data_IF_381891582839
#
_entry.id   IF_381891582839
#
_cell.length_a   1.000
_cell.length_b   1.000
_cell.length_c   1.000
_cell.angle_alpha   90.00
_cell.angle_beta   90.00
_cell.angle_gamma   90.00
#
_symmetry.space_group_name_H-M   'P 1'
#
loop_
_entity.id
_entity.type
_entity.pdbx_description
1 polymer ?
#
# COMPACT_ATOMS: atom_id res chain seq x y z
N UNK A 1 -19.21 -6.29 -13.72
CA UNK A 1 -18.82 -5.25 -13.16
C UNK A 1 -19.12 -3.96 -14.54
N UNK A 2 -19.16 -2.49 -13.96
CA UNK A 2 -19.24 -1.55 -15.24
C UNK A 2 -18.18 -1.10 -15.53
N UNK A 3 -17.62 -1.01 -15.38
CA UNK A 3 -16.07 -0.71 -15.65
C UNK A 3 -14.91 -1.26 -16.30
N UNK A 4 -14.68 -2.68 -16.78
CA UNK A 4 -13.53 -3.59 -16.56
C UNK A 4 -12.01 -2.93 -17.03
N UNK A 5 -12.13 -1.65 -17.83
CA UNK A 5 -11.40 -1.20 -18.27
C UNK A 5 -9.80 -0.39 -17.10
N UNK A 6 -10.97 -0.27 -16.29
CA UNK A 6 -10.72 1.01 -14.64
C UNK A 6 -9.48 -0.48 -13.97
N UNK A 7 -10.23 -1.17 -13.58
CA UNK A 7 -9.91 -2.12 -12.78
C UNK A 7 -8.45 -2.68 -13.58
N UNK A 8 -8.24 -2.66 -14.82
CA UNK A 8 -7.03 -3.01 -15.67
C UNK A 8 -5.78 -2.31 -15.24
N UNK A 9 -6.30 -1.07 -15.76
CA UNK A 9 -5.40 0.28 -15.63
C UNK A 9 -4.77 0.21 -14.37
N UNK A 10 -5.95 0.32 -13.02
CA UNK A 10 -5.30 0.06 -11.90
C UNK A 10 -4.17 -0.67 -11.25
N UNK A 11 -4.62 -1.76 -11.25
CA UNK A 11 -3.61 -3.28 -11.23
C UNK A 11 -2.28 -3.67 -12.36
N UNK A 12 -2.48 -2.70 -13.60
CA UNK A 12 -1.00 -1.97 -14.31
C UNK A 12 -0.06 -1.26 -13.89
N UNK A 13 -1.17 -0.34 -12.92
CA UNK A 13 -0.34 0.88 -12.31
C UNK A 13 0.69 0.25 -11.03
N UNK A 14 -0.18 -0.49 -10.24
CA UNK A 14 0.36 -1.13 -8.80
C UNK A 14 1.12 -2.16 -10.09
N UNK A 15 1.11 -3.04 -10.20
CA UNK A 15 2.40 -3.86 -11.09
C UNK A 15 3.67 -3.41 -11.31
N UNK A 16 3.68 -1.67 -11.32
CA UNK A 16 4.85 -1.02 -11.79
C UNK A 16 5.54 -1.24 -10.61
N UNK A 17 5.60 -1.10 -9.09
CA UNK A 17 6.18 -1.72 -7.91
C UNK A 17 6.47 -2.82 -7.61
N UNK A 18 5.83 -3.91 -8.13
CA UNK A 18 6.11 -5.65 -7.74
C UNK A 18 7.61 -5.49 -8.03
N UNK A 19 7.92 -6.39 -6.51
CA UNK A 19 9.08 -6.59 -6.58
C UNK A 19 10.36 -6.07 -5.44
N UNK A 20 9.70 -4.66 -5.18
CA UNK A 20 10.44 -4.05 -4.53
C UNK A 20 10.36 -4.03 -3.05
N UNK A 21 9.35 -4.42 -2.72
CA UNK A 21 9.09 -5.03 -1.28
C UNK A 21 8.58 -6.43 -0.89
N UNK A 22 8.36 -7.20 -0.54
CA UNK A 22 7.70 -8.33 -0.09
C UNK A 22 6.53 -7.99 0.79
N UNK A 23 6.21 -7.36 1.43
CA UNK A 23 5.17 -7.05 1.88
C UNK A 23 3.79 -6.66 1.10
N UNK A 24 4.56 -5.35 0.37
CA UNK A 24 3.93 -4.59 -1.10
C UNK A 24 3.51 -5.98 -1.67
N UNK A 25 4.45 -6.79 -2.31
CA UNK A 25 4.06 -7.94 -3.05
C UNK A 25 3.06 -9.23 -2.79
N UNK A 26 3.24 -9.06 -1.62
CA UNK A 26 2.15 -9.96 -0.86
C UNK A 26 0.54 -9.24 -0.50
N UNK A 27 0.45 -8.07 -0.48
CA UNK A 27 -0.38 -7.35 -0.39
C UNK A 27 -1.57 -7.53 -1.89
N UNK A 28 -0.35 -7.06 -2.93
CA UNK A 28 -0.61 -6.91 -4.58
C UNK A 28 -1.27 -8.40 -5.08
N UNK A 29 -0.80 -9.54 -4.37
CA UNK A 29 -1.04 -11.19 -4.64
C UNK A 29 -2.84 -11.38 -3.85
N UNK A 30 -2.68 -10.69 -2.59
CA UNK A 30 -3.81 -10.91 -1.92
C UNK A 30 -5.17 -9.71 -2.85
N UNK A 31 -5.38 -9.17 -2.58
CA UNK A 31 -5.77 -7.86 -3.51
C UNK A 31 -6.75 -8.90 -4.93
N UNK A 32 -5.39 -9.18 -5.72
CA UNK A 32 -5.92 -9.97 -7.23
C UNK A 32 -6.49 -11.65 -6.71
N UNK A 33 -6.12 -12.27 -5.98
CA UNK A 33 -7.01 -13.36 -5.23
C UNK A 33 -8.66 -12.91 -5.00
N UNK A 34 -8.59 -12.03 -4.20
CA UNK A 34 -9.91 -11.71 -3.46
C UNK A 34 -11.11 -11.11 -4.69
N UNK A 35 -10.46 -10.38 -5.79
CA UNK A 35 -11.05 -9.85 -6.87
C UNK A 35 -11.35 -11.08 -7.94
N UNK A 36 -10.75 -11.42 -7.72
CA UNK A 36 -10.88 -13.04 -8.60
C UNK A 36 -11.87 -14.29 -8.23
N UNK A 37 -11.89 -13.95 -6.59
CA UNK A 37 -12.45 -14.76 -5.97
C UNK A 37 -14.32 -15.55 -6.26
N UNK A 38 -14.54 -14.43 -6.97
CA UNK A 38 -16.09 -14.58 -7.35
C UNK A 38 -17.31 -14.05 -6.58
N UNK A 39 -16.21 -14.07 -5.06
CA UNK A 39 -17.28 -13.16 -3.85
C UNK A 39 -18.09 -12.46 -3.77
N UNK A 40 -19.17 -12.29 -3.53
CA UNK A 40 -19.95 -10.93 -3.04
C UNK A 40 -19.04 -10.31 -2.36
N UNK A 41 -18.57 -8.85 -2.77
CA UNK A 41 -17.88 -8.17 -2.23
C UNK A 41 -18.39 -6.61 -1.96
N UNK A 42 -19.68 -6.68 -2.20
CA UNK A 42 -20.41 -5.26 -1.39
C UNK A 42 -20.63 -5.18 -0.12
N UNK A 43 -20.51 -6.65 1.07
CA UNK A 43 -20.47 -6.35 2.38
C UNK A 43 -18.83 -5.62 3.06
N UNK A 44 -18.23 -6.25 1.94
CA UNK A 44 -16.59 -5.56 2.40
C UNK A 44 -16.28 -4.15 1.11
N UNK A 45 -17.01 -3.93 0.61
CA UNK A 45 -16.14 -2.62 -0.54
C UNK A 45 -15.72 -1.52 0.05
N UNK A 46 -16.10 -1.39 1.18
CA UNK A 46 -15.35 0.06 1.96
C UNK A 46 -13.56 -0.63 2.18
N UNK A 47 -14.04 -1.60 2.94
CA UNK A 47 -12.50 -2.41 3.04
C UNK A 47 -11.71 -2.80 2.03
N UNK A 48 -12.45 -3.20 0.99
CA UNK A 48 -11.27 -3.39 -0.58
C UNK A 48 -10.78 -1.98 -0.99
N UNK A 49 -11.41 -1.22 -1.10
CA UNK A 49 -11.36 0.40 -1.01
C UNK A 49 -9.77 0.86 -0.59
N UNK A 50 -10.38 1.23 1.08
CA UNK A 50 -9.05 1.15 1.39
C UNK A 50 -7.54 0.19 1.42
N UNK A 51 -7.73 -1.23 1.23
CA UNK A 51 -6.78 -1.72 0.97
C UNK A 51 -6.10 -1.14 -0.91
N UNK A 52 -6.93 -1.09 -1.76
CA UNK A 52 -6.56 -0.50 -3.04
C UNK A 52 -5.88 0.90 -2.79
N UNK A 53 -6.57 1.51 -2.07
CA UNK A 53 -6.06 2.77 -2.06
C UNK A 53 -4.60 3.09 -1.10
N UNK A 54 -4.22 1.71 -0.16
CA UNK A 54 -2.77 1.52 0.83
C UNK A 54 -1.81 1.29 -0.45
N UNK A 55 -2.51 0.01 -0.97
CA UNK A 55 -1.43 -0.33 -1.87
C UNK A 55 -1.49 0.74 -3.22
N UNK A 56 -2.34 1.20 -3.78
CA UNK A 56 -1.77 2.75 -4.44
C UNK A 56 -0.48 3.70 -3.86
N UNK A 57 -0.84 3.96 -3.27
CA UNK A 57 0.14 5.10 -2.32
C UNK A 57 1.21 4.35 -1.83
N UNK A 58 1.50 3.25 -1.21
CA UNK A 58 2.74 2.46 -1.19
C UNK A 58 3.46 2.25 -2.68
N UNK A 59 2.91 1.79 -3.81
CA UNK A 59 3.61 1.55 -4.80
C UNK A 59 4.46 3.11 -5.49
N UNK A 60 3.32 4.03 -5.34
CA UNK A 60 3.89 5.36 -5.60
C UNK A 60 5.13 5.92 -4.47
N UNK A 61 5.20 5.46 -3.69
CA UNK A 61 6.47 5.96 -2.34
C UNK A 61 7.67 4.91 -2.78
N UNK A 62 7.18 3.81 -3.33
CA UNK A 62 8.13 2.89 -3.26
C UNK A 62 9.48 3.23 -4.98
N UNK A 63 8.52 3.68 -5.74
CA UNK A 63 9.08 4.41 -7.27
C UNK A 63 9.42 5.19 -6.82
N UNK A 64 9.02 6.63 -6.60
CA UNK A 64 10.01 7.67 -6.08
C UNK A 64 9.81 8.87 -4.88
N UNK A 65 9.61 8.18 -3.79
CA UNK A 65 10.07 8.45 -2.45
C UNK A 65 11.64 7.45 -1.81
N UNK A 66 12.20 8.88 -1.22
CA UNK A 66 13.23 8.28 -0.29
C UNK A 66 13.00 6.81 0.45
N UNK A 67 13.97 5.73 0.09
CA UNK A 67 13.76 4.45 0.56
C UNK A 67 13.20 4.38 2.58
N UNK A 68 13.73 5.16 3.62
CA UNK A 68 12.87 5.21 4.68
C UNK A 68 11.75 5.59 4.95
N UNK A 69 11.61 6.20 3.73
CA UNK A 69 9.87 7.10 3.77
C UNK A 69 8.69 6.21 3.15
N UNK A 70 9.27 5.30 2.20
CA UNK A 70 8.88 3.63 1.45
C UNK A 70 8.63 2.49 2.75
N UNK A 71 9.77 2.85 3.39
CA UNK A 71 9.52 1.22 4.13
C UNK A 71 8.58 1.52 5.41
N UNK A 72 8.93 2.56 5.80
CA UNK A 72 8.27 2.79 6.77
C UNK A 72 6.61 3.09 6.89
N UNK A 73 6.12 3.48 5.65
CA UNK A 73 5.07 3.08 5.08
C UNK A 73 4.31 2.03 5.27
N UNK A 74 5.32 1.20 3.91
CA UNK A 74 4.84 -0.39 3.47
C UNK A 74 4.83 -0.75 5.11
N UNK A 75 5.79 -1.09 6.37
CA UNK A 75 5.70 -1.79 7.44
C UNK A 75 4.27 -1.52 8.23
N UNK A 76 3.89 -0.49 8.14
CA UNK A 76 3.13 0.40 9.31
C UNK A 76 1.68 0.11 8.37
N UNK A 77 1.54 0.32 7.44
CA UNK A 77 0.06 0.47 6.56
C UNK A 77 -0.17 -1.11 6.02
N UNK A 78 0.82 -1.55 5.48
CA UNK A 78 0.69 -3.19 4.78
C UNK A 78 1.17 -4.45 5.78
N UNK A 79 2.22 -4.34 6.31
CA UNK A 79 2.92 -5.18 7.37
C UNK A 79 2.36 -5.78 8.36
N UNK A 80 1.01 -4.51 8.81
CA UNK A 80 0.31 -4.98 10.02
C UNK A 80 1.27 -4.44 11.42
N UNK A 81 2.41 -3.74 10.84
CA UNK A 81 3.32 -3.15 12.09
C UNK A 81 3.13 -1.59 13.08
N UNK A 82 1.76 -1.61 12.83
CA UNK A 82 1.14 -0.62 13.86
C UNK A 82 0.55 -1.09 14.93
N UNK A 83 0.43 -0.04 16.00
CA UNK A 83 -0.55 -0.09 16.65
C UNK A 83 -1.58 1.00 16.46
N UNK A 84 -2.62 0.77 17.48
CA UNK A 84 -3.95 0.92 17.11
C UNK A 84 -3.95 2.85 17.70
N UNK A 85 -2.80 3.36 18.16
CA UNK A 85 -2.48 4.53 18.03
C UNK A 85 -1.21 4.86 17.33
N UNK A 86 -1.20 6.09 17.09
CA UNK A 86 -0.22 7.11 16.14
C UNK A 86 0.98 6.98 17.51
N UNK A 87 2.47 6.83 16.57
CA UNK A 87 4.35 6.89 16.68
C UNK A 87 4.18 5.41 17.44
N UNK A 88 3.21 4.30 16.61
CA UNK A 88 3.52 3.08 17.46
C UNK A 88 4.22 2.46 16.06
N UNK A 89 5.35 3.15 15.50
CA UNK A 89 6.42 2.28 14.64
C UNK A 89 7.16 1.73 15.11
N UNK A 90 7.84 0.38 14.57
CA UNK A 90 8.96 -0.28 14.70
C UNK A 90 10.29 0.59 15.35
N UNK A 91 11.32 0.43 16.35
CA UNK A 91 12.31 1.16 16.76
C UNK A 91 13.69 1.09 15.35
N UNK A 92 13.29 0.15 14.34
CA UNK A 92 14.11 -0.11 13.47
C UNK A 92 13.78 1.35 12.32
N UNK A 93 12.56 2.07 12.33
CA UNK A 93 12.61 2.55 11.71
C UNK A 93 13.12 4.23 11.68
N UNK A 94 13.41 4.53 10.81
CA UNK A 94 14.68 5.82 10.39
C UNK A 94 13.79 7.57 10.62
N UNK A 95 13.94 7.70 11.63
CA UNK A 95 12.66 8.77 12.45
C UNK A 95 13.30 10.02 11.72
N UNK A 96 15.09 10.05 11.89
CA UNK A 96 15.69 10.87 11.25
C UNK A 96 15.49 11.36 9.93
N UNK A 97 15.83 10.92 8.97
CA UNK A 97 15.18 10.75 7.43
C UNK A 97 13.82 11.27 7.38
N UNK A 98 12.77 10.37 8.16
CA UNK A 98 11.47 10.55 7.72
C UNK A 98 11.14 12.60 8.11
N UNK A 99 12.09 12.91 9.33
CA UNK A 99 11.20 14.53 9.72
C UNK A 99 12.11 15.24 8.66
N UNK A 100 14.00 15.02 7.96
CA UNK A 100 14.54 15.53 7.52
C UNK A 100 13.71 16.19 6.46
N UNK A 101 12.41 15.11 5.74
CA UNK A 101 11.74 15.63 4.46
C UNK A 101 11.36 16.70 4.79
N UNK A 102 11.44 18.08 3.91
CA UNK A 102 10.99 18.92 3.80
C UNK A 102 9.76 19.19 3.68
N UNK A 103 9.36 20.19 4.94
CA UNK A 103 7.48 20.41 4.35
C UNK A 103 7.47 21.45 3.35
N UNK A 104 7.05 21.26 2.34
CA UNK A 104 6.37 22.65 1.23
C UNK A 104 6.04 23.42 2.31
N UNK A 105 6.48 24.53 2.21
CA UNK A 105 5.74 25.89 2.43
C UNK A 105 4.38 26.83 2.45
#
# INVERSE_FOLDING_TARGET
>A
GREPATGRALFAELALAQGRNPDYDRELAALQELLGSGLDLEPCARHLVERLALALQAGLLLRHAPEPVARAFVCSRLAGHRGLVFGTLPEATDFGALLARPSPE
#
